data_IF_774817023726
#
_entry.id   IF_774817023726
#
_cell.length_a   1.000
_cell.length_b   1.000
_cell.length_c   1.000
_cell.angle_alpha   90.00
_cell.angle_beta   90.00
_cell.angle_gamma   90.00
#
_symmetry.space_group_name_H-M   'P 1'
#
loop_
_entity.id
_entity.type
_entity.pdbx_description
1 polymer ?
#
# COMPACT_ATOMS: atom_id res chain seq x y z
N UNK A 1 -40.01 -8.37 -5.82
CA UNK A 1 -38.55 -8.25 -5.24
C UNK A 1 -37.56 -7.53 -6.20
N UNK A 2 -36.76 -6.51 -5.67
CA UNK A 2 -35.52 -6.17 -6.77
C UNK A 2 -34.57 -6.37 -6.65
N UNK A 3 -33.60 -7.29 -7.66
CA UNK A 3 -32.70 -8.18 -7.54
C UNK A 3 -31.52 -7.18 -7.59
N UNK A 4 -30.73 -7.65 -6.40
CA UNK A 4 -29.36 -6.79 -5.79
C UNK A 4 -28.12 -7.91 -6.38
N UNK A 5 -27.45 -7.22 -7.16
CA UNK A 5 -26.29 -7.64 -7.24
C UNK A 5 -25.27 -7.29 -6.16
N UNK A 6 -24.51 -8.41 -5.94
CA UNK A 6 -23.65 -8.42 -4.88
C UNK A 6 -22.32 -8.02 -5.57
N UNK A 7 -21.51 -7.14 -5.02
CA UNK A 7 -19.69 -6.87 -5.40
C UNK A 7 -19.01 -8.11 -4.38
N UNK A 8 -18.53 -8.76 -5.16
CA UNK A 8 -17.00 -9.41 -4.58
C UNK A 8 -16.41 -8.76 -3.16
N UNK A 9 -16.88 -9.64 -2.15
CA UNK A 9 -15.66 -8.95 -1.14
C UNK A 9 -13.61 -9.17 -1.46
N UNK A 10 -13.58 -8.27 -1.04
CA UNK A 10 -12.40 -7.98 -1.32
C UNK A 10 -11.09 -7.39 -0.15
N UNK A 11 -10.31 -7.28 -0.74
CA UNK A 11 -8.70 -6.87 0.52
C UNK A 11 -9.67 -5.41 0.44
N UNK A 12 -9.15 -4.63 1.98
CA UNK A 12 -9.38 -3.07 1.93
C UNK A 12 -8.35 -2.22 0.67
N UNK A 13 -8.63 -0.93 0.14
CA UNK A 13 -7.58 -0.50 -0.69
C UNK A 13 -7.79 -1.31 -2.37
N UNK A 14 -8.35 -2.23 -2.04
CA UNK A 14 -8.60 -3.05 -3.97
C UNK A 14 -9.07 -2.66 -5.15
N UNK A 15 -9.48 -1.37 -4.28
CA UNK A 15 -10.12 -0.41 -5.47
C UNK A 15 -11.78 -1.27 -5.94
N UNK A 16 -12.40 -1.14 -4.45
CA UNK A 16 -14.04 -1.68 -4.87
C UNK A 16 -15.25 -0.96 -5.00
N UNK A 17 -14.59 0.64 -4.23
CA UNK A 17 -15.57 2.29 -4.64
C UNK A 17 -15.13 2.47 -5.47
N UNK A 18 -14.08 2.14 -6.14
CA UNK A 18 -13.50 2.86 -6.76
C UNK A 18 -13.89 2.27 -8.96
N UNK A 19 -14.48 1.08 -8.43
CA UNK A 19 -15.42 0.37 -9.75
C UNK A 19 -17.29 0.95 -9.15
N UNK A 20 -17.46 0.40 -8.04
CA UNK A 20 -18.25 1.08 -7.88
C UNK A 20 -18.51 2.34 -8.28
N UNK A 21 -18.10 3.35 -8.21
CA UNK A 21 -18.04 4.58 -8.81
C UNK A 21 -17.91 4.74 -10.22
N UNK A 22 -17.17 4.11 -11.53
CA UNK A 22 -17.67 3.74 -12.48
C UNK A 22 -18.58 3.48 -13.06
N UNK A 23 -19.01 2.34 -11.92
CA UNK A 23 -20.50 1.45 -12.84
C UNK A 23 -21.43 2.39 -12.31
N UNK A 24 -21.72 3.21 -11.23
CA UNK A 24 -22.53 4.36 -11.00
C UNK A 24 -22.93 5.44 -11.90
N UNK A 25 -21.75 6.25 -12.45
CA UNK A 25 -21.36 6.94 -13.88
C UNK A 25 -20.94 8.59 -12.45
N UNK A 26 -21.47 8.07 -11.03
CA UNK A 26 -21.24 10.06 -10.48
C UNK A 26 -20.74 9.02 -8.97
N UNK A 27 -19.99 9.90 -8.06
CA UNK A 27 -19.51 9.95 -7.25
C UNK A 27 -20.12 10.06 -6.47
N UNK A 28 -20.72 8.81 -6.07
CA UNK A 28 -21.95 8.24 -4.99
C UNK A 28 -21.39 7.65 -3.59
N UNK A 29 -20.03 7.44 -3.84
CA UNK A 29 -19.23 6.75 -2.74
C UNK A 29 -18.13 7.54 -2.50
N UNK A 30 -18.24 8.03 -1.31
CA UNK A 30 -16.60 8.89 -1.01
C UNK A 30 -15.02 7.90 -0.98
N UNK A 31 -14.56 7.72 -1.91
CA UNK A 31 -13.29 7.14 -1.93
C UNK A 31 -12.27 7.75 -1.08
N UNK A 32 -11.67 6.54 -0.09
CA UNK A 32 -10.68 7.34 1.03
C UNK A 32 -9.87 5.74 0.71
N UNK A 33 -8.10 6.49 0.72
CA UNK A 33 -7.31 5.83 0.60
C UNK A 33 -6.71 5.59 1.94
N UNK A 34 -7.58 5.49 2.81
CA UNK A 34 -7.48 4.73 4.46
C UNK A 34 -8.57 3.41 4.85
N UNK A 35 -7.83 2.21 5.31
CA UNK A 35 -7.86 1.32 5.28
C UNK A 35 -9.46 1.66 6.56
N UNK A 36 -10.53 1.07 6.40
CA UNK A 36 -11.33 0.89 7.22
C UNK A 36 -12.61 1.60 7.04
N UNK A 37 -12.18 2.56 5.86
CA UNK A 37 -13.88 3.85 5.62
C UNK A 37 -15.27 3.01 5.67
N UNK A 38 -15.70 1.98 4.66
CA UNK A 38 -16.50 1.13 4.22
C UNK A 38 -16.84 0.29 6.08
N UNK A 39 -17.82 1.07 6.94
CA UNK A 39 -18.05 0.47 8.51
C UNK A 39 -18.87 -0.01 8.15
N UNK A 40 -20.42 0.01 7.29
CA UNK A 40 -21.87 -0.73 7.21
C UNK A 40 -21.98 -0.96 5.97
N UNK A 41 -22.49 -2.08 5.87
CA UNK A 41 -23.00 -2.69 4.51
C UNK A 41 -24.19 -1.73 3.88
N UNK A 42 -24.17 -0.89 2.59
CA UNK A 42 -24.34 -0.07 1.97
C UNK A 42 -25.09 -0.73 0.54
N UNK A 43 -26.47 -0.20 -0.09
CA UNK A 43 -27.18 -0.65 -0.65
C UNK A 43 -27.07 0.91 -1.62
N UNK A 44 -26.79 0.68 -3.16
CA UNK A 44 -27.18 1.61 -4.05
C UNK A 44 -27.95 1.84 -5.06
N UNK A 45 -28.77 2.09 -5.57
CA UNK A 45 -29.54 2.28 -6.75
C UNK A 45 -28.81 2.64 -8.01
N UNK A 46 -28.34 1.84 -8.63
CA UNK A 46 -28.07 1.62 -9.86
C UNK A 46 -29.11 2.50 -11.47
N UNK A 47 -30.50 1.47 -11.25
CA UNK A 47 -31.43 1.92 -11.57
C UNK A 47 -33.06 1.53 -10.60
N UNK A 48 -33.84 1.94 -11.11
CA UNK A 48 -35.04 1.57 -10.37
C UNK A 48 -35.08 0.36 -9.85
N UNK A 49 -35.07 -0.93 -10.84
CA UNK A 49 -34.64 -2.17 -10.89
C UNK A 49 -33.66 -2.96 -10.15
N UNK A 50 -32.20 -2.22 -10.16
CA UNK A 50 -31.28 -2.87 -9.88
C UNK A 50 -30.61 -2.12 -8.51
N UNK A 51 -30.16 -2.63 -7.24
CA UNK A 51 -29.72 -2.47 -6.60
C UNK A 51 -27.99 -2.98 -6.10
N UNK A 52 -27.09 -2.22 -6.41
CA UNK A 52 -25.67 -2.84 -5.69
C UNK A 52 -25.63 -2.68 -4.07
N UNK A 53 -24.82 -3.75 -3.84
CA UNK A 53 -24.48 -3.99 -2.50
C UNK A 53 -22.86 -3.71 -2.52
N UNK A 54 -22.39 -2.86 -1.66
CA UNK A 54 -20.73 -2.64 -1.20
C UNK A 54 -21.20 -2.82 0.39
N UNK A 55 -20.06 -3.89 0.56
CA UNK A 55 -19.81 -4.78 2.07
C UNK A 55 -18.28 -4.11 2.57
N UNK A 56 -18.11 -4.31 3.40
CA UNK A 56 -16.76 -3.18 4.53
C UNK A 56 -15.79 -4.26 3.60
N UNK A 57 -14.90 -3.84 3.58
CA UNK A 57 -13.70 -4.69 3.50
C UNK A 57 -13.35 -5.24 4.42
N UNK A 58 -13.49 -6.75 4.32
CA UNK A 58 -13.18 -7.49 5.30
C UNK A 58 -11.37 -7.87 5.31
N UNK A 59 -10.82 -7.88 6.19
CA UNK A 59 -9.75 -8.43 6.48
C UNK A 59 -9.57 -9.79 7.87
N UNK A 60 -9.84 -11.36 6.83
CA UNK A 60 -9.38 -11.97 7.46
C UNK A 60 -8.08 -12.39 8.10
N UNK A 61 -7.53 -13.04 9.09
CA UNK A 61 -6.29 -12.53 10.14
C UNK A 61 -5.47 -13.97 8.80
N UNK A 62 -4.87 -13.35 8.32
CA UNK A 62 -3.69 -14.29 7.41
C UNK A 62 -2.47 -14.18 8.00
N UNK A 63 -2.06 -15.50 8.11
CA UNK A 63 -0.49 -15.57 8.15
C UNK A 63 0.50 -15.16 6.79
N UNK A 64 0.20 -14.01 6.17
CA UNK A 64 1.06 -13.39 5.62
C UNK A 64 1.96 -12.21 6.49
N UNK A 65 3.41 -12.15 5.70
CA UNK A 65 4.08 -11.43 6.82
C UNK A 65 3.51 -9.75 6.74
N UNK A 66 4.07 -9.33 7.73
CA UNK A 66 3.27 -8.45 8.42
C UNK A 66 3.90 -6.53 7.53
N UNK A 67 5.30 -7.27 6.65
CA UNK A 67 5.47 -6.11 5.69
C UNK A 67 4.56 -6.24 4.25
N UNK A 68 3.82 -7.23 4.49
CA UNK A 68 3.39 -7.61 2.87
C UNK A 68 1.76 -7.02 3.45
N UNK A 69 1.53 -6.87 4.41
CA UNK A 69 0.05 -6.23 5.22
C UNK A 69 0.24 -5.05 4.82
N UNK A 70 1.05 -4.18 5.25
CA UNK A 70 1.49 -3.09 5.06
C UNK A 70 1.45 -2.52 3.72
N UNK A 71 2.36 -3.32 3.02
CA UNK A 71 2.60 -3.10 0.84
C UNK A 71 0.95 -2.94 0.70
N UNK A 72 0.09 -4.42 1.06
CA UNK A 72 -1.00 -4.05 0.16
C UNK A 72 -1.90 -3.36 0.52
N UNK A 73 -1.81 -2.68 1.75
CA UNK A 73 -2.52 -1.54 2.31
C UNK A 73 -3.84 -1.92 2.98
N UNK A 74 -3.75 -3.05 3.75
CA UNK A 74 -4.69 -3.71 4.98
C UNK A 74 -4.51 -2.88 5.99
N UNK A 75 -2.96 -3.10 6.34
CA UNK A 75 -2.48 -2.32 7.40
C UNK A 75 -2.28 -0.97 7.12
N UNK A 76 -2.79 0.62 8.00
CA UNK A 76 -2.65 1.57 7.69
C UNK A 76 -0.88 2.35 8.44
N UNK A 77 -0.71 2.41 7.11
CA UNK A 77 1.24 3.31 7.13
C UNK A 77 1.32 4.74 8.29
N UNK A 78 0.28 5.21 8.21
CA UNK A 78 0.30 6.00 9.67
C UNK A 78 0.21 5.65 11.24
N UNK A 79 0.12 4.39 11.35
CA UNK A 79 -0.03 3.61 12.66
C UNK A 79 1.20 2.83 12.58
N UNK A 80 2.15 2.58 11.86
CA UNK A 80 3.35 1.98 11.87
C UNK A 80 4.34 2.06 13.05
N UNK A 81 4.17 1.42 14.05
CA UNK A 81 4.91 1.69 14.88
C UNK A 81 7.02 2.06 14.32
N UNK A 82 6.85 0.88 13.53
CA UNK A 82 8.12 0.62 13.13
C UNK A 82 8.69 0.13 11.50
N UNK A 83 8.46 1.44 10.75
CA UNK A 83 8.21 1.06 9.16
C UNK A 83 9.09 0.32 8.67
N UNK A 84 10.67 0.60 9.14
CA UNK A 84 12.08 0.31 8.52
C UNK A 84 11.96 -1.13 8.13
N UNK A 85 11.82 -1.97 8.80
CA UNK A 85 10.88 -3.95 8.44
C UNK A 85 10.47 -3.79 7.58
N UNK A 86 9.66 -2.89 6.97
CA UNK A 86 8.88 -2.85 5.72
C UNK A 86 9.64 -2.17 4.49
N UNK A 87 9.84 -1.29 4.82
CA UNK A 87 10.73 -0.97 3.81
C UNK A 87 12.15 -1.78 3.60
N UNK A 88 12.44 -2.50 4.31
CA UNK A 88 13.96 -3.30 4.40
C UNK A 88 13.34 -4.51 3.78
N UNK A 89 11.96 -5.09 3.51
CA UNK A 89 11.16 -6.25 3.15
C UNK A 89 11.51 -5.53 1.71
N UNK A 90 10.89 -4.38 1.09
CA UNK A 90 10.91 -3.74 0.18
C UNK A 90 12.59 -3.82 -0.82
N UNK A 91 13.44 -3.53 0.10
CA UNK A 91 14.26 -3.22 -0.40
C UNK A 91 15.03 -4.13 -1.05
N UNK A 92 15.20 -5.63 -0.08
CA UNK A 92 15.32 -7.09 -0.30
C UNK A 92 14.74 -7.68 -1.84
N UNK A 93 14.02 -7.28 -2.52
CA UNK A 93 13.23 -7.03 -3.94
C UNK A 93 12.94 -6.14 -4.68
N UNK A 94 13.35 -4.92 -4.65
CA UNK A 94 13.72 -3.94 -5.22
C UNK A 94 14.63 -3.30 -5.13
N UNK A 95 15.65 -3.13 -6.44
CA UNK A 95 16.34 -1.63 -6.37
C UNK A 95 16.02 -0.32 -5.92
N UNK A 96 16.08 -0.32 -4.69
CA UNK A 96 15.58 0.97 -4.07
C UNK A 96 16.09 1.95 -4.31
N UNK A 97 17.48 1.93 -4.15
CA UNK A 97 18.42 3.32 -4.04
C UNK A 97 18.05 3.79 -5.73
N UNK A 98 18.34 2.85 -6.90
CA UNK A 98 18.46 2.92 -8.28
C UNK A 98 17.12 4.02 -8.49
N UNK A 99 16.33 3.07 -8.32
CA UNK A 99 14.45 3.50 -8.65
C UNK A 99 14.39 5.18 -7.76
N UNK A 100 15.01 5.35 -6.35
CA UNK A 100 14.87 6.29 -5.98
C UNK A 100 15.86 7.26 -5.99
N UNK A 101 16.85 6.93 -7.08
CA UNK A 101 18.10 7.60 -7.31
C UNK A 101 18.46 8.54 -6.35
N UNK A 102 19.19 7.65 -4.87
CA UNK A 102 20.03 7.93 -3.93
C UNK A 102 21.22 8.10 -3.66
N UNK A 103 22.11 9.11 -3.85
CA UNK A 103 23.88 9.03 -3.42
C UNK A 103 23.86 8.12 -2.59
N UNK A 104 24.73 7.25 -2.72
CA UNK A 104 25.27 6.41 -1.91
C UNK A 104 25.77 6.55 -0.69
N UNK A 105 25.61 5.99 0.29
CA UNK A 105 25.99 6.32 2.18
C UNK A 105 27.43 6.62 1.99
N UNK A 106 28.13 7.38 3.32
CA UNK A 106 29.82 7.60 2.87
C UNK A 106 30.15 6.15 3.58
N UNK A 107 29.54 5.48 4.30
CA UNK A 107 30.24 4.42 4.86
C UNK A 107 30.01 3.05 3.63
N UNK A 108 30.84 2.77 3.44
CA UNK A 108 30.80 1.41 2.40
C UNK A 108 30.66 0.01 2.55
N UNK A 109 29.60 -0.14 3.84
CA UNK A 109 29.30 -1.10 4.01
C UNK A 109 27.68 -1.69 3.35
N UNK A 110 27.48 -0.88 2.47
CA UNK A 110 26.64 -1.39 1.54
C UNK A 110 25.04 -0.94 1.78
N UNK A 111 23.69 -1.02 0.97
CA UNK A 111 22.45 -0.43 1.64
C UNK A 111 21.88 -1.44 2.46
N UNK A 112 21.43 -0.53 3.61
CA UNK A 112 20.80 -1.10 5.01
C UNK A 112 19.42 -0.17 4.69
N UNK A 113 18.60 -0.70 5.12
CA UNK A 113 16.79 -0.07 4.77
C UNK A 113 17.04 1.43 5.90
N UNK A 114 17.78 1.85 6.93
CA UNK A 114 18.51 2.62 7.17
C UNK A 114 18.80 3.78 6.37
N UNK A 115 19.96 3.58 5.97
CA UNK A 115 20.88 4.21 4.87
C UNK A 115 20.04 4.90 3.61
N UNK A 116 18.94 3.55 3.24
CA UNK A 116 17.89 3.87 2.46
C UNK A 116 16.87 5.31 3.15
N UNK A 117 16.79 5.24 4.18
CA UNK A 117 15.49 6.19 4.55
C UNK A 117 16.08 7.08 4.91
N UNK A 118 17.25 7.44 5.13
CA UNK A 118 17.95 8.26 5.70
C UNK A 118 18.62 9.25 4.47
N UNK A 119 19.01 8.46 2.99
CA UNK A 119 19.65 9.34 1.98
C UNK A 119 18.68 9.60 1.15
N UNK A 120 17.27 9.25 1.50
CA UNK A 120 15.54 9.51 0.98
C UNK A 120 15.60 10.81 1.81
N UNK A 121 15.71 10.93 2.98
CA UNK A 121 15.56 11.81 3.78
C UNK A 121 16.31 13.39 3.59
N UNK A 122 17.49 12.71 3.42
CA UNK A 122 18.65 13.98 2.73
C UNK A 122 18.34 14.71 1.68
N UNK A 123 17.35 13.65 0.76
CA UNK A 123 17.29 14.37 -0.90
C UNK A 123 16.36 15.09 -1.02
N UNK A 124 15.08 14.46 0.01
CA UNK A 124 13.55 15.63 0.07
C UNK A 124 13.72 16.25 1.36
N UNK A 125 14.46 16.62 2.29
CA UNK A 125 14.98 17.67 3.37
C UNK A 125 14.02 17.22 4.13
N UNK A 126 13.79 16.40 4.74
CA UNK A 126 13.37 15.87 5.65
C UNK A 126 13.83 15.56 7.04
N UNK A 127 14.10 16.92 7.71
CA UNK A 127 14.74 17.31 9.01
C UNK A 127 13.69 17.50 10.16
N UNK A 128 14.36 16.93 11.16
CA UNK A 128 13.44 17.13 12.60
C UNK A 128 14.18 18.51 13.05
N UNK A 129 13.06 18.62 13.93
CA UNK A 129 12.27 20.31 14.05
C UNK A 129 13.35 21.01 15.05
N UNK A 130 13.82 19.73 16.16
CA UNK A 130 14.62 19.89 17.50
C UNK A 130 16.43 20.27 16.79
N UNK A 131 17.05 18.98 16.07
CA UNK A 131 18.22 19.26 16.08
C UNK A 131 18.55 19.13 14.38
N UNK A 132 17.96 19.80 13.34
CA UNK A 132 17.93 19.33 12.28
C UNK A 132 18.65 18.51 11.75
N UNK A 133 18.33 17.03 12.27
CA UNK A 133 18.54 15.60 11.63
C UNK A 133 17.77 15.38 10.52
N UNK A 134 18.28 14.10 9.84
CA UNK A 134 17.54 13.81 8.38
C UNK A 134 16.90 13.29 9.87
N UNK A 135 14.94 13.45 9.24
CA UNK A 135 14.03 12.53 9.73
C UNK A 135 13.62 11.49 9.11
N UNK A 136 14.30 10.30 9.71
CA UNK A 136 14.51 8.91 9.11
C UNK A 136 13.09 8.62 8.75
N UNK A 137 12.15 8.45 10.11
CA UNK A 137 10.77 7.59 10.05
C UNK A 137 9.85 8.45 9.03
N UNK A 138 10.18 9.98 8.89
CA UNK A 138 9.16 10.20 7.99
C UNK A 138 9.33 10.32 6.69
N UNK A 139 10.20 9.93 6.13
CA UNK A 139 11.13 8.95 5.33
C UNK A 139 11.02 7.85 4.82
N UNK A 140 10.86 6.79 5.53
CA UNK A 140 10.81 5.11 5.23
C UNK A 140 8.96 5.05 5.04
N UNK A 141 7.93 6.24 5.91
CA UNK A 141 6.52 6.65 5.59
C UNK A 141 6.52 6.69 4.50
N UNK A 142 7.44 8.28 3.83
CA UNK A 142 6.98 8.71 2.37
C UNK A 142 7.18 7.32 1.09
N UNK A 143 8.44 6.67 1.74
CA UNK A 143 8.75 5.23 0.94
C UNK A 143 7.75 4.41 0.97
N UNK A 144 6.85 3.93 1.78
CA UNK A 144 5.70 3.09 1.83
C UNK A 144 4.91 3.54 1.16
N UNK A 145 4.29 4.66 1.20
CA UNK A 145 3.29 5.12 0.67
C UNK A 145 3.55 5.55 -1.06
N UNK A 146 4.73 5.71 -1.38
CA UNK A 146 5.24 5.71 -2.74
C UNK A 146 5.03 4.12 -3.68
N UNK A 147 5.28 3.01 -2.53
CA UNK A 147 4.99 1.55 -3.02
C UNK A 147 3.03 1.12 -2.69
N UNK A 148 2.49 1.71 -1.49
CA UNK A 148 1.27 1.62 -1.59
C UNK A 148 0.31 2.47 -3.04
N UNK A 149 1.15 3.59 -3.18
CA UNK A 149 0.35 4.51 -4.48
C UNK A 149 0.85 4.05 -6.34
N UNK A 150 1.94 2.86 -6.10
CA UNK A 150 1.85 1.76 -7.36
C UNK A 150 3.21 2.85 -8.05
N UNK A 151 3.80 3.85 -7.68
CA UNK A 151 5.01 4.47 -8.20
C UNK A 151 6.14 3.67 -7.40
N UNK A 152 6.31 2.75 -6.90
CA UNK A 152 6.97 1.44 -6.82
C UNK A 152 6.38 -0.08 -6.90
N UNK A 153 6.56 -0.59 -8.07
CA UNK A 153 6.04 -1.36 -8.14
C UNK A 153 6.53 -3.01 -7.82
N UNK A 154 5.69 -3.74 -6.70
CA UNK A 154 6.32 -4.60 -6.13
C UNK A 154 5.56 -5.94 -7.03
N UNK A 155 6.13 -6.46 -7.63
CA UNK A 155 5.92 -7.88 -8.21
C UNK A 155 6.05 -8.95 -7.16
N UNK A 156 5.23 -10.10 -7.08
CA UNK A 156 5.49 -11.18 -6.45
C UNK A 156 5.15 -12.02 -7.22
N UNK A 157 6.20 -12.97 -7.61
CA UNK A 157 5.75 -14.37 -8.55
C UNK A 157 4.88 -15.60 -8.04
N UNK A 158 4.18 -16.17 -8.23
CA UNK A 158 2.93 -16.81 -7.96
C UNK A 158 3.96 -18.34 -6.79
N UNK A 159 3.20 -19.14 -6.56
CA UNK A 159 4.56 -19.95 -5.38
C UNK A 159 4.57 -21.36 -6.93
N UNK A 160 5.75 -21.93 -6.75
CA UNK A 160 6.48 -22.49 -8.09
C UNK A 160 6.65 -22.41 -9.49
N UNK A 161 6.68 -21.09 -9.50
CA UNK A 161 6.60 -20.37 -10.55
C UNK A 161 8.24 -20.47 -11.50
N UNK A 162 9.32 -20.39 -10.21
CA UNK A 162 10.59 -20.29 -10.24
C UNK A 162 10.97 -22.14 -10.75
N UNK A 163 10.19 -23.07 -10.25
CA UNK A 163 10.14 -24.35 -10.35
C UNK A 163 10.33 -25.17 -11.74
N UNK A 164 9.44 -24.60 -12.51
CA UNK A 164 9.09 -24.57 -14.34
C UNK A 164 10.18 -23.83 -15.23
N UNK A 165 11.11 -23.29 -14.87
CA UNK A 165 12.26 -23.39 -15.78
C UNK A 165 13.40 -24.44 -15.73
N UNK A 166 12.53 -25.53 -16.08
CA UNK A 166 13.85 -26.36 -16.91
C UNK A 166 14.77 -25.92 -17.79
N UNK A 167 16.15 -26.18 -17.76
CA UNK A 167 16.87 -26.04 -18.92
C UNK A 167 17.49 -24.50 -18.98
#
# INVERSE_FOLDING_TARGET
RVPSLPLPAGLPNAGKSSVLNALVGRGAVSVSRTPGRTRYFQTHFLTPRVRLCDCPGLVFPSHALPALQVLAGVYPISQLQEPYSAVGYLASRLPLPSLLQLRPPSNAAGWTAWDICEAWAEKRGYKTAKAARNDVYRAANSILRLAAEGRLRLCLRPPGYAAQKGE
#
